data_IF_781010588054
#
_entry.id   IF_781010588054
#
_cell.length_a   1.000
_cell.length_b   1.000
_cell.length_c   1.000
_cell.angle_alpha   90.00
_cell.angle_beta   90.00
_cell.angle_gamma   90.00
#
_symmetry.space_group_name_H-M   'P 1'
#
loop_
_entity.id
_entity.type
_entity.pdbx_description
1 polymer ?
#
# COMPACT_ATOMS: atom_id res chain seq x y z
N UNK A 1 15.02 15.54 -16.09
CA UNK A 1 16.62 15.64 -15.05
C UNK A 1 17.80 14.96 -14.87
N UNK A 2 17.51 13.23 -14.87
CA UNK A 2 18.19 12.38 -15.22
C UNK A 2 18.77 12.35 -16.84
N UNK A 3 17.81 12.54 -17.53
CA UNK A 3 18.00 12.59 -18.98
C UNK A 3 19.27 13.81 -19.22
N UNK A 4 19.03 15.47 -18.33
CA UNK A 4 19.79 16.04 -19.00
C UNK A 4 21.20 16.05 -17.68
N UNK A 5 21.19 14.98 -16.60
CA UNK A 5 22.61 14.87 -16.40
C UNK A 5 22.11 13.61 -15.70
N UNK A 6 23.11 12.77 -16.22
CA UNK A 6 23.15 11.14 -16.08
C UNK A 6 23.98 10.79 -14.87
N UNK A 7 24.87 11.72 -14.79
CA UNK A 7 25.99 11.71 -13.63
C UNK A 7 24.96 11.66 -12.24
N UNK A 8 23.90 12.65 -12.36
CA UNK A 8 22.95 13.27 -10.78
C UNK A 8 22.92 12.41 -9.98
N UNK A 9 22.96 11.86 -8.82
CA UNK A 9 22.58 11.15 -7.94
C UNK A 9 21.18 11.31 -7.33
N UNK A 10 20.71 10.36 -7.88
CA UNK A 10 18.65 10.34 -7.09
C UNK A 10 18.44 9.65 -5.88
N UNK A 11 17.95 9.96 -4.90
CA UNK A 11 17.53 9.55 -3.66
C UNK A 11 15.68 9.77 -3.88
N UNK A 12 15.12 8.50 -3.93
CA UNK A 12 13.80 8.49 -3.30
C UNK A 12 13.34 8.82 -2.20
N UNK A 13 13.18 10.27 -1.95
CA UNK A 13 12.98 10.63 -0.51
C UNK A 13 11.25 10.68 -0.49
N UNK A 14 10.33 9.69 -1.14
CA UNK A 14 8.89 8.82 -0.76
C UNK A 14 8.57 8.28 -1.55
N UNK A 15 7.81 7.12 -0.83
CA UNK A 15 7.20 6.44 -1.68
C UNK A 15 6.73 5.29 -0.22
N UNK A 16 4.99 5.10 -0.52
CA UNK A 16 4.54 4.72 0.59
C UNK A 16 2.87 3.92 -0.11
N UNK A 17 2.51 3.34 0.56
CA UNK A 17 0.61 3.23 -0.22
C UNK A 17 -0.53 3.13 1.34
N UNK A 18 -1.74 4.28 0.87
CA UNK A 18 -2.55 4.38 1.99
C UNK A 18 -3.16 2.86 1.42
N UNK A 19 -2.96 1.95 2.36
CA UNK A 19 -3.91 0.73 2.46
C UNK A 19 -4.90 1.17 3.29
N UNK A 20 -5.79 -0.06 3.84
CA UNK A 20 -6.64 0.02 4.95
C UNK A 20 -5.95 0.09 6.30
N UNK A 21 -6.87 0.47 7.25
CA UNK A 21 -6.96 0.99 8.67
C UNK A 21 -6.43 -0.03 9.29
N UNK A 22 -5.72 -1.33 9.01
CA UNK A 22 -5.29 -2.39 9.57
C UNK A 22 -4.19 -2.62 9.58
N UNK A 23 -3.68 -2.87 10.91
CA UNK A 23 -2.24 -3.17 12.02
C UNK A 23 -1.33 -4.16 10.87
N UNK A 24 -2.62 -5.32 10.42
CA UNK A 24 -2.03 -6.19 9.76
C UNK A 24 -2.47 -6.29 7.78
N UNK A 25 -1.22 -4.82 7.45
CA UNK A 25 -1.68 -4.07 5.82
C UNK A 25 -0.30 -5.25 5.27
N UNK A 26 -0.80 -6.66 5.11
CA UNK A 26 0.06 -7.44 4.02
C UNK A 26 0.03 -6.56 2.53
N UNK A 27 -0.99 -5.77 1.92
CA UNK A 27 -0.74 -5.25 1.22
C UNK A 27 0.16 -4.17 0.85
N UNK A 28 0.58 -3.45 2.13
CA UNK A 28 1.36 -1.98 2.36
C UNK A 28 3.12 -3.06 1.68
N UNK A 29 2.81 -3.77 2.40
CA UNK A 29 4.35 -4.87 2.72
C UNK A 29 4.74 -5.44 1.26
N UNK A 30 3.35 -5.61 0.23
CA UNK A 30 3.76 -6.00 -0.75
C UNK A 30 3.99 -4.62 -2.00
N UNK A 31 3.59 -4.21 -1.87
CA UNK A 31 3.68 -2.97 -2.50
C UNK A 31 5.23 -2.46 -2.59
N UNK A 32 5.31 -2.34 -1.19
CA UNK A 32 7.01 -2.00 -0.78
C UNK A 32 8.38 -2.67 -1.56
N UNK A 33 7.85 -4.35 -1.01
CA UNK A 33 8.49 -5.16 -1.82
C UNK A 33 8.72 -5.27 -3.84
N UNK A 34 7.21 -4.54 -3.80
CA UNK A 34 7.23 -4.80 -5.62
C UNK A 34 7.65 -3.38 -6.02
N UNK A 35 7.57 -2.52 -5.29
CA UNK A 35 8.66 -1.38 -5.74
C UNK A 35 10.25 -1.57 -5.54
N UNK A 36 10.54 -1.96 -4.23
CA UNK A 36 11.67 -2.16 -3.95
C UNK A 36 13.02 -3.44 -4.54
N UNK A 37 12.00 -4.40 -4.50
CA UNK A 37 12.92 -5.89 -5.15
C UNK A 37 12.60 -5.56 -6.78
N UNK A 38 11.66 -5.55 -6.71
CA UNK A 38 11.33 -6.56 -8.57
C UNK A 38 11.03 -5.39 -9.56
N UNK A 39 10.63 -4.44 -9.31
CA UNK A 39 10.10 -3.96 -10.94
C UNK A 39 10.89 -1.68 -10.51
N UNK A 40 11.72 -1.36 -9.64
CA UNK A 40 12.51 -0.34 -9.83
C UNK A 40 13.19 0.02 -9.23
N UNK A 41 13.84 -0.41 -8.02
CA UNK A 41 14.90 -0.31 -7.56
C UNK A 41 16.41 -1.08 -8.09
N UNK A 42 16.27 -2.71 -7.49
CA UNK A 42 16.98 -3.66 -8.60
C UNK A 42 17.46 -3.15 -9.88
N UNK A 43 15.89 -3.20 -10.98
CA UNK A 43 16.24 -2.48 -12.44
C UNK A 43 17.10 -1.60 -12.54
N UNK A 44 17.04 -0.14 -11.92
CA UNK A 44 17.23 1.20 -11.60
C UNK A 44 18.68 0.47 -11.73
N UNK A 45 18.93 -0.15 -10.57
CA UNK A 45 20.28 0.11 -9.79
C UNK A 45 21.05 -0.72 -10.23
N UNK A 46 20.81 -2.17 -10.70
CA UNK A 46 21.85 -3.31 -11.38
C UNK A 46 21.80 -2.96 -12.97
N UNK A 47 20.31 -2.98 -13.48
CA UNK A 47 20.42 -3.17 -14.87
C UNK A 47 20.73 -1.80 -15.68
N UNK A 48 20.24 -0.90 -15.24
CA UNK A 48 20.13 0.54 -16.02
C UNK A 48 21.54 1.56 -14.88
N UNK A 49 22.19 0.51 -13.99
CA UNK A 49 23.34 1.60 -13.21
C UNK A 49 23.21 2.84 -12.72
N UNK A 50 21.84 3.43 -12.70
CA UNK A 50 21.27 4.76 -12.19
C UNK A 50 22.17 4.67 -10.94
N UNK A 51 22.69 6.24 -10.26
CA UNK A 51 23.41 6.45 -9.31
C UNK A 51 22.60 7.03 -7.81
N UNK A 52 21.65 5.76 -8.08
CA UNK A 52 20.73 5.72 -6.41
C UNK A 52 21.28 5.77 -5.43
N UNK A 53 20.97 6.51 -4.43
CA UNK A 53 21.87 6.97 -3.17
C UNK A 53 20.79 6.58 -2.05
N UNK A 54 19.75 6.43 -1.97
CA UNK A 54 18.97 5.62 -1.12
C UNK A 54 17.42 5.97 -1.43
N UNK A 55 16.94 5.28 -0.49
CA UNK A 55 15.09 5.32 -0.28
C UNK A 55 14.38 5.84 1.23
N UNK A 56 13.76 6.39 0.85
CA UNK A 56 13.26 6.56 2.57
C UNK A 56 11.12 6.24 1.98
N UNK A 57 11.00 5.50 2.74
CA UNK A 57 9.29 5.00 2.93
C UNK A 57 8.59 6.17 3.73
N UNK A 58 7.97 6.44 2.99
CA UNK A 58 6.52 7.21 3.55
C UNK A 58 5.76 6.72 3.79
N UNK A 59 5.15 5.99 5.44
CA UNK A 59 5.99 7.38 6.29
C UNK A 59 6.16 6.15 7.47
N UNK A 60 7.07 7.13 8.34
CA UNK A 60 7.64 6.10 9.45
C UNK A 60 6.37 5.91 10.71
N UNK A 61 5.67 7.00 10.75
CA UNK A 61 4.27 6.85 11.52
C UNK A 61 3.12 7.34 10.65
N UNK A 62 2.03 6.39 11.15
CA UNK A 62 0.49 7.13 10.71
C UNK A 62 0.71 8.57 11.50
N UNK A 63 0.38 9.34 10.41
CA UNK A 63 0.66 11.14 10.42
C UNK A 63 -0.90 12.01 9.90
N UNK A 64 -0.93 13.16 10.12
CA UNK A 64 -1.93 13.66 9.51
C UNK A 64 -1.42 14.38 7.84
N UNK A 65 -2.11 13.61 6.94
CA UNK A 65 -1.71 13.74 5.68
C UNK A 65 -2.87 14.47 5.41
N UNK A 66 -2.68 16.01 5.06
CA UNK A 66 -2.99 17.27 4.16
C UNK A 66 -4.19 17.58 4.56
N UNK A 67 -5.28 17.15 5.80
CA UNK A 67 -6.32 17.24 5.67
C UNK A 67 -7.14 16.91 6.55
N UNK A 68 -6.07 15.22 6.71
CA UNK A 68 -7.15 14.29 7.81
C UNK A 68 -6.18 12.83 8.32
N UNK A 69 -6.66 12.78 9.07
CA UNK A 69 -6.31 11.41 10.06
C UNK A 69 -6.86 10.03 9.14
N UNK A 70 -7.76 9.87 8.72
CA UNK A 70 -8.33 8.38 7.64
C UNK A 70 -7.00 8.11 6.37
N UNK A 71 -6.36 8.65 5.56
CA UNK A 71 -5.07 7.85 4.97
C UNK A 71 -4.57 7.78 6.36
N UNK A 72 -3.53 6.48 6.00
CA UNK A 72 -2.59 5.64 6.64
C UNK A 72 -1.54 5.07 5.95
N UNK A 73 -0.52 5.92 5.91
CA UNK A 73 0.61 5.31 5.18
C UNK A 73 2.01 4.85 6.21
N UNK A 74 0.98 4.82 7.36
CA UNK A 74 2.72 4.36 8.68
C UNK A 74 3.05 2.99 8.26
N UNK A 75 4.74 2.84 8.54
CA UNK A 75 5.59 2.05 8.84
C UNK A 75 4.85 1.41 10.19
N UNK A 76 4.28 2.17 11.20
CA UNK A 76 3.97 1.88 12.50
C UNK A 76 2.43 2.33 12.18
N UNK A 77 1.47 1.56 12.75
CA UNK A 77 0.27 1.93 13.63
C UNK A 77 0.38 2.69 14.28
N UNK A 78 -0.44 4.26 14.45
CA UNK A 78 -0.85 5.37 15.77
C UNK A 78 -2.16 4.57 16.07
N UNK A 79 -2.64 4.64 17.17
CA UNK A 79 -4.26 4.41 17.47
C UNK A 79 -4.25 5.62 17.89
N UNK A 80 -5.41 6.57 17.21
CA UNK A 80 -5.63 7.88 17.55
C UNK A 80 -6.94 7.41 17.95
N UNK A 81 -7.29 7.61 19.14
CA UNK A 81 -8.70 7.60 19.97
C UNK A 81 -9.22 8.83 19.86
N UNK A 82 -10.32 8.98 20.15
CA UNK A 82 -11.34 9.97 20.49
C UNK A 82 -10.65 11.05 21.68
N UNK A 83 -10.22 10.67 22.39
CA UNK A 83 -9.84 11.59 23.57
C UNK A 83 -8.24 11.67 23.29
N UNK A 84 -7.41 11.54 22.40
CA UNK A 84 -6.16 11.80 21.87
C UNK A 84 -6.49 13.14 20.96
N UNK A 85 -7.98 13.05 20.08
CA UNK A 85 -8.34 14.51 18.90
C UNK A 85 -9.17 14.93 20.18
N UNK A 86 -9.12 15.07 21.23
CA UNK A 86 -9.88 16.43 22.00
C UNK A 86 -9.47 17.58 21.83
N UNK A 87 -10.13 18.49 21.79
CA UNK A 87 -9.54 20.17 22.61
C UNK A 87 -9.04 19.95 24.31
N UNK A 88 -10.13 18.84 24.96
CA UNK A 88 -8.86 19.35 26.56
C UNK A 88 -8.08 17.88 26.22
N UNK A 89 -7.13 17.61 25.38
CA UNK A 89 -5.90 16.75 25.24
C UNK A 89 -5.34 17.40 25.76
N UNK A 90 -4.72 18.50 26.63
CA UNK A 90 -3.67 19.19 26.72
C UNK A 90 -2.08 18.62 27.42
N UNK A 91 -2.51 16.80 27.39
CA UNK A 91 -0.95 16.66 27.99
C UNK A 91 -1.10 15.11 27.70
N UNK A 92 -0.68 14.66 26.64
CA UNK A 92 -0.53 13.73 25.88
C UNK A 92 0.15 12.91 27.39
N UNK A 93 -0.21 11.59 27.34
CA UNK A 93 0.91 10.91 28.36
C UNK A 93 2.04 10.19 26.93
N UNK A 94 3.17 9.48 27.02
CA UNK A 94 4.08 9.01 26.07
C UNK A 94 3.16 7.57 26.30
N UNK A 95 2.26 7.28 26.76
CA UNK A 95 1.25 5.60 26.26
C UNK A 95 0.41 5.89 25.22
N UNK A 96 -0.52 7.21 25.41
CA UNK A 96 -1.45 7.35 25.02
C UNK A 96 -1.68 7.56 23.27
N UNK A 97 -0.46 7.68 22.66
CA UNK A 97 -0.18 7.11 21.22
C UNK A 97 0.52 5.71 20.96
N UNK A 98 0.30 4.61 21.31
CA UNK A 98 0.79 3.51 21.02
C UNK A 98 0.94 3.33 19.67
N UNK A 99 2.53 3.35 19.08
CA UNK A 99 2.63 2.40 18.26
C UNK A 99 3.45 1.15 17.55
N UNK A 100 2.54 0.74 16.92
CA UNK A 100 2.43 -0.68 16.52
C UNK A 100 2.92 -1.12 15.21
N UNK A 101 4.07 -1.79 15.35
CA UNK A 101 4.88 -2.21 14.31
C UNK A 101 3.96 -2.84 12.93
N UNK A 102 3.45 -2.17 12.03
CA UNK A 102 3.05 -3.33 10.88
C UNK A 102 4.15 -4.50 9.99
N UNK A 103 3.56 -5.26 9.60
CA UNK A 103 4.38 -6.11 8.58
C UNK A 103 5.82 -5.52 7.93
N UNK A 104 4.91 -4.34 7.37
CA UNK A 104 6.22 -3.55 6.34
C UNK A 104 7.49 -3.26 7.51
N UNK A 105 6.92 -2.60 8.73
CA UNK A 105 7.76 -1.90 9.53
C UNK A 105 8.69 -3.39 9.96
N UNK A 106 8.55 -4.56 10.15
CA UNK A 106 9.58 -5.98 10.46
C UNK A 106 10.40 -5.75 9.09
N UNK A 107 9.54 -5.93 8.38
CA UNK A 107 10.51 -6.54 7.34
C UNK A 107 11.72 -5.44 6.54
N UNK A 108 11.28 -3.99 6.69
CA UNK A 108 12.40 -2.56 6.35
C UNK A 108 14.01 -3.05 7.30
N UNK A 109 13.25 -2.93 8.81
CA UNK A 109 14.20 -3.09 10.05
C UNK A 109 14.93 -4.49 9.65
N UNK A 110 14.43 -5.46 8.76
CA UNK A 110 15.08 -6.89 8.36
C UNK A 110 15.91 -5.89 7.05
N UNK A 111 15.49 -5.42 6.60
CA UNK A 111 16.54 -5.09 4.87
C UNK A 111 17.39 -4.05 5.79
N UNK A 112 17.02 -3.11 6.21
CA UNK A 112 18.22 -1.90 7.10
C UNK A 112 19.21 -2.69 7.91
N UNK A 113 18.92 -3.60 8.24
CA UNK A 113 19.86 -4.50 8.68
C UNK A 113 20.74 -5.81 8.94
N UNK A 114 19.97 -6.10 7.46
CA UNK A 114 21.08 -7.43 6.86
C UNK A 114 21.60 -6.57 4.99
N UNK A 115 20.99 -5.40 4.64
CA UNK A 115 21.10 -4.87 3.42
C UNK A 115 20.39 -6.23 2.35
N UNK A 116 19.87 -7.03 2.68
CA UNK A 116 19.36 -8.47 1.77
C UNK A 116 17.79 -7.77 1.51
N UNK A 117 17.73 -7.97 0.38
CA UNK A 117 16.06 -8.42 0.13
C UNK A 117 15.51 -10.07 -0.28
N UNK A 118 14.83 -10.11 0.67
CA UNK A 118 13.79 -11.18 0.98
C UNK A 118 13.33 -11.86 -0.74
N UNK A 119 13.60 -12.91 -1.03
CA UNK A 119 12.36 -13.90 -1.72
C UNK A 119 10.36 -13.40 -1.29
N UNK A 120 9.79 -12.74 -2.39
CA UNK A 120 8.66 -12.44 -2.02
C UNK A 120 7.88 -14.15 -2.20
N UNK A 121 7.07 -13.93 -0.83
CA UNK A 121 6.01 -14.89 -0.80
C UNK A 121 5.04 -15.66 -1.92
N UNK A 122 5.05 -16.72 -2.04
CA UNK A 122 4.79 -17.64 -3.84
C UNK A 122 3.77 -16.87 -3.90
N UNK A 123 3.11 -16.89 -2.91
CA UNK A 123 1.26 -15.99 -3.36
C UNK A 123 1.44 -14.94 -3.42
N UNK A 124 2.16 -13.50 -3.00
CA UNK A 124 2.54 -12.01 -3.83
C UNK A 124 3.42 -12.37 -4.77
N UNK A 125 4.08 -13.51 -5.40
CA UNK A 125 4.85 -13.22 -6.28
C UNK A 125 3.72 -13.82 -7.89
N UNK A 126 2.56 -14.35 -7.52
CA UNK A 126 1.46 -14.97 -8.14
C UNK A 126 0.51 -13.57 -8.47
N UNK A 127 0.22 -12.54 -7.31
CA UNK A 127 -0.46 -11.63 -7.34
C UNK A 127 0.72 -10.37 -8.75
N UNK A 128 1.75 -10.38 -7.80
CA UNK A 128 2.53 -9.56 -8.76
C UNK A 128 2.50 -9.90 -9.96
N UNK A 129 2.82 -10.80 -10.76
CA UNK A 129 2.49 -11.51 -11.84
C UNK A 129 1.28 -11.42 -12.32
N UNK A 130 0.21 -11.76 -12.01
CA UNK A 130 -1.02 -11.23 -12.59
C UNK A 130 -1.32 -9.46 -12.72
N UNK A 131 -0.72 -8.65 -11.36
CA UNK A 131 -0.67 -6.99 -12.02
C UNK A 131 0.41 -6.63 -12.82
N UNK A 132 1.33 -7.39 -13.17
CA UNK A 132 2.46 -7.00 -14.47
C UNK A 132 1.57 -7.50 -15.93
N UNK A 133 0.67 -8.83 -15.63
CA UNK A 133 0.34 -9.35 -17.23
C UNK A 133 -0.74 -8.30 -17.01
N UNK A 134 -2.11 -7.08 -16.21
CA UNK A 134 -2.76 -6.76 -16.47
C UNK A 134 -2.26 -5.09 -16.89
N UNK A 135 -1.12 -4.82 -16.50
CA UNK A 135 -0.83 -3.54 -17.01
C UNK A 135 -0.10 -3.48 -18.00
N UNK A 136 0.71 -4.72 -18.47
CA UNK A 136 1.31 -5.26 -19.40
C UNK A 136 -0.63 -5.53 -20.90
N UNK A 137 -1.17 -5.39 -19.98
CA UNK A 137 -2.60 -5.45 -21.88
C UNK A 137 -3.57 -4.18 -20.93
N UNK A 138 -3.00 -3.10 -20.14
CA UNK A 138 -3.94 -1.48 -20.22
C UNK A 138 -3.59 -0.80 -21.46
N UNK A 139 -4.31 -0.42 -22.01
CA UNK A 139 -3.96 -0.19 -23.99
C UNK A 139 -3.71 1.16 -23.41
N UNK A 140 -2.69 1.94 -23.67
CA UNK A 140 -1.86 3.33 -23.93
C UNK A 140 -3.42 3.97 -24.68
N UNK A 141 -4.96 4.46 -23.73
CA UNK A 141 -5.65 5.29 -24.28
C UNK A 141 -5.07 6.86 -23.62
N UNK A 142 -4.45 7.32 -24.57
CA UNK A 142 -4.03 8.90 -24.83
C UNK A 142 -3.48 8.76 -26.32
N UNK A 143 -4.69 7.97 -27.21
CA UNK A 143 -4.69 9.36 -28.46
C UNK A 143 -5.53 8.15 -29.34
N UNK A 144 -7.12 8.65 -29.18
CA UNK A 144 -7.81 7.69 -30.60
C UNK A 144 -8.91 7.80 -30.44
N UNK A 145 -9.64 8.38 -30.98
CA UNK A 145 -10.88 8.88 -31.56
C UNK A 145 -12.12 7.64 -31.30
N UNK A 146 -12.65 6.56 -30.22
CA UNK A 146 -13.21 5.61 -29.63
C UNK A 146 -14.58 5.58 -30.75
N UNK A 147 -15.17 4.91 -31.47
CA UNK A 147 -16.31 4.87 -31.96
C UNK A 147 -17.51 4.39 -30.96
N UNK A 148 -18.82 4.89 -30.93
CA UNK A 148 -19.69 5.04 -29.71
C UNK A 148 -19.78 3.45 -29.60
N UNK A 149 -19.68 2.11 -30.32
CA UNK A 149 -19.93 0.74 -30.02
C UNK A 149 -18.99 0.28 -28.81
N UNK A 150 -17.87 0.98 -28.98
CA UNK A 150 -16.68 0.30 -28.51
C UNK A 150 -16.83 0.72 -27.00
N UNK A 151 -17.02 2.29 -26.59
CA UNK A 151 -17.40 2.71 -24.98
C UNK A 151 -18.61 2.07 -24.14
N UNK A 152 -19.93 1.42 -25.35
CA UNK A 152 -20.66 0.63 -24.03
C UNK A 152 -20.62 -0.56 -24.09
N UNK A 153 -19.45 -1.19 -24.54
CA UNK A 153 -19.08 -2.54 -25.03
C UNK A 153 -17.93 -2.62 -23.24
N UNK A 154 -17.07 -1.60 -23.29
CA UNK A 154 -16.62 -1.11 -21.86
C UNK A 154 -17.41 -0.96 -20.95
N UNK A 155 -18.66 -0.14 -20.95
CA UNK A 155 -19.15 0.53 -19.64
C UNK A 155 -19.73 -1.02 -19.18
N UNK A 156 -20.49 -1.72 -20.19
CA UNK A 156 -21.34 -2.89 -19.77
C UNK A 156 -20.61 -4.25 -19.11
N UNK A 157 -18.97 -4.18 -19.44
CA UNK A 157 -18.13 -5.22 -19.05
C UNK A 157 -17.49 -4.54 -17.53
N UNK A 158 -17.57 -3.21 -17.35
CA UNK A 158 -17.19 -2.78 -16.15
C UNK A 158 -18.42 -2.49 -14.90
N UNK A 159 -19.84 -2.45 -15.62
CA UNK A 159 -20.95 -2.68 -14.73
C UNK A 159 -21.05 -4.23 -14.24
N UNK A 160 -20.80 -5.50 -15.08
CA UNK A 160 -20.81 -6.57 -14.98
C UNK A 160 -20.10 -6.82 -13.67
N UNK A 161 -18.37 -6.64 -13.56
CA UNK A 161 -17.57 -6.74 -13.30
C UNK A 161 -17.54 -6.25 -11.76
N UNK A 162 -18.06 -4.47 -11.80
CA UNK A 162 -18.89 -3.90 -10.71
C UNK A 162 -19.92 -4.74 -9.48
N UNK A 163 -21.12 -4.69 -10.58
CA UNK A 163 -21.89 -5.84 -9.84
C UNK A 163 -21.39 -6.95 -9.14
N UNK A 164 -20.66 -7.97 -9.76
CA UNK A 164 -19.78 -9.00 -9.28
C UNK A 164 -19.29 -8.94 -7.73
N UNK A 165 -18.13 -8.07 -8.07
CA UNK A 165 -17.69 -7.51 -6.86
C UNK A 165 -18.27 -7.27 -5.58
N UNK A 166 -19.68 -6.10 -5.32
CA UNK A 166 -20.30 -6.14 -4.75
C UNK A 166 -21.05 -6.92 -4.08
N UNK A 167 -21.33 -7.96 -5.26
CA UNK A 167 -22.13 -9.55 -5.20
C UNK A 167 -21.12 -10.27 -3.63
N UNK A 168 -19.58 -10.57 -4.67
CA UNK A 168 -18.85 -11.15 -3.91
C UNK A 168 -18.27 -10.60 -2.25
N UNK A 169 -18.97 -9.18 -1.76
CA UNK A 169 -18.27 -8.18 -0.66
C UNK A 169 -19.53 -7.94 0.34
N UNK A 170 -20.57 -8.40 -0.25
CA UNK A 170 -21.89 -8.84 0.24
C UNK A 170 -22.44 -9.96 0.76
N UNK A 171 -22.00 -10.92 0.70
CA UNK A 171 -21.87 -12.49 0.29
C UNK A 171 -20.45 -12.65 1.51
N UNK A 172 -19.49 -11.74 1.35
CA UNK A 172 -18.58 -12.20 2.71
C UNK A 172 -18.42 -11.90 3.84
N UNK A 173 -19.21 -10.52 3.62
CA UNK A 173 -19.96 -9.96 5.03
C UNK A 173 -21.29 -10.63 5.84
N UNK A 174 -21.81 -11.34 5.04
CA UNK A 174 -22.83 -11.94 5.46
C UNK A 174 -22.49 -13.38 6.14
N UNK A 175 -21.00 -14.23 5.96
CA UNK A 175 -20.47 -15.40 6.52
C UNK A 175 -19.73 -14.66 7.79
N UNK A 176 -19.39 -13.13 8.21
CA UNK A 176 -18.74 -12.85 9.20
C UNK A 176 -19.71 -12.85 10.53
N UNK A 177 -20.64 -13.11 10.69
CA UNK A 177 -21.30 -12.94 11.80
C UNK A 177 -21.42 -13.88 12.34
N UNK A 178 -20.64 -14.31 13.27
CA UNK A 178 -20.35 -15.44 14.24
C UNK A 178 -20.47 -15.17 15.68
N UNK A 179 -21.78 -14.83 16.20
CA UNK A 179 -22.23 -14.88 17.50
C UNK A 179 -20.98 -14.56 18.84
N UNK A 180 -20.48 -13.98 18.86
CA UNK A 180 -19.42 -13.81 20.10
C UNK A 180 -20.50 -14.78 21.65
N UNK A 181 -19.88 -15.98 22.50
CA UNK A 181 -20.65 -15.94 23.18
C UNK A 181 -20.54 -14.73 24.94
N UNK A 182 -21.30 -14.52 25.35
CA UNK A 182 -21.57 -13.76 26.05
C UNK A 182 -21.17 -14.37 27.34
N UNK A 183 -19.95 -13.97 28.56
CA UNK A 183 -19.49 -14.70 29.65
C UNK A 183 -20.59 -14.91 30.04
N UNK A 184 -21.09 -15.77 31.00
CA UNK A 184 -21.50 -15.82 31.84
C UNK A 184 -20.93 -14.94 33.42
N UNK A 185 -21.22 -14.22 33.88
CA UNK A 185 -21.05 -13.95 35.73
C UNK A 185 -21.64 -14.71 36.46
N UNK A 186 -20.99 -15.70 36.96
CA UNK A 186 -21.19 -16.39 38.29
C UNK A 186 -21.94 -17.59 38.16
#
# INVERSE_FOLDING_TARGET
MHAKDPSAKILLTENGWCGDDEVDNWTQLWVFQSYTEQVYMYKAVVEEKLPVIGYTAWSFLDNYEWGSYGPRFGLYYVNFTEETGSPDFEKPKQTDLQRIARPSAKWFSKVASTGCLDELPHEVQAAAIAMRAAAREAPSVITGTASSSELLFVGVVIAVVGAAMLAAATWRRRQGYATIPRFSAD
#
